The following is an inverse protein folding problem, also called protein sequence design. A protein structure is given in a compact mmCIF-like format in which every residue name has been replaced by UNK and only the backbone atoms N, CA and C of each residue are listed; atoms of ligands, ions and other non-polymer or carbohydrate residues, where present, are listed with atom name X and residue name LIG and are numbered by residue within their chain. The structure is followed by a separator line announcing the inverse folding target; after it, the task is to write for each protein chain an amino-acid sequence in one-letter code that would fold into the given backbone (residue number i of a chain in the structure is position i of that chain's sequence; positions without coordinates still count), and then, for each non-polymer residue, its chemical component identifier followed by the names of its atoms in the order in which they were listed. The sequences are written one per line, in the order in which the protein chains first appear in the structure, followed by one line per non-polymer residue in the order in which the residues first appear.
data_IF_849540516298
#
_entry.id   IF_849540516298
#
_cell.length_a   1.000
_cell.length_b   1.000
_cell.length_c   1.000
_cell.angle_alpha   90.00
_cell.angle_beta   90.00
_cell.angle_gamma   90.00
#
_symmetry.space_group_name_H-M   'P 1'
#
loop_
_entity.id
_entity.type
_entity.pdbx_description
1 polymer ?
#
# COMPACT_ATOMS: atom_id res chain seq x y z
N UNK A 1 -21.10 -9.58 -5.85
CA UNK A 1 -19.94 -8.74 -6.74
C UNK A 1 -20.53 -7.47 -6.12
N UNK A 2 -19.51 -6.97 -4.57
CA UNK A 2 -19.42 -5.63 -4.65
C UNK A 2 -17.80 -5.06 -4.33
N UNK A 3 -17.70 -4.85 -5.54
CA UNK A 3 -16.11 -4.38 -5.54
C UNK A 3 -15.82 -2.90 -4.80
N UNK A 4 -15.28 -2.35 -3.55
CA UNK A 4 -15.63 -1.00 -2.89
C UNK A 4 -14.03 -0.75 -3.57
N UNK A 5 -14.52 0.61 -4.53
CA UNK A 5 -13.47 1.68 -4.88
C UNK A 5 -13.49 2.54 -3.34
N UNK A 6 -12.37 2.48 -2.57
CA UNK A 6 -12.00 3.58 -1.97
C UNK A 6 -11.41 4.62 -1.90
N UNK A 7 -12.19 5.45 -2.60
CA UNK A 7 -11.05 6.62 -3.52
C UNK A 7 -11.13 7.66 -2.10
N UNK A 8 -9.86 7.61 -1.39
CA UNK A 8 -9.48 8.50 -0.23
C UNK A 8 -8.67 9.02 -0.59
N UNK A 9 -8.65 10.47 -1.11
CA UNK A 9 -8.18 11.90 -1.23
C UNK A 9 -7.91 12.34 -0.33
N UNK A 10 -6.07 12.21 -0.03
CA UNK A 10 -5.59 12.68 1.48
C UNK A 10 -4.67 13.26 1.28
N UNK A 11 -4.65 14.88 1.37
CA UNK A 11 -3.89 16.31 0.95
C UNK A 11 -2.51 16.60 2.39
N UNK A 12 -1.90 16.37 2.09
CA UNK A 12 -0.77 16.97 2.89
C UNK A 12 -1.37 18.43 3.32
N UNK A 13 -1.70 19.20 4.30
CA UNK A 13 -1.59 20.11 4.22
C UNK A 13 -0.18 21.09 4.78
N UNK A 14 0.42 22.13 3.91
CA UNK A 14 1.41 23.26 4.85
C UNK A 14 0.43 24.21 5.22
N UNK A 15 0.84 25.42 5.97
CA UNK A 15 0.46 26.56 6.51
C UNK A 15 1.36 27.96 5.05
N UNK A 16 0.17 28.60 5.19
CA UNK A 16 1.30 29.46 4.44
C UNK A 16 1.12 31.02 4.98
N UNK A 17 2.69 32.11 4.38
CA UNK A 17 2.23 33.09 4.73
C UNK A 17 2.92 33.90 3.77
N UNK A 18 3.07 34.88 3.01
CA UNK A 18 3.12 35.86 1.67
C UNK A 18 4.06 36.42 1.20
N UNK A 19 4.28 37.03 0.33
CA UNK A 19 5.03 37.70 -0.20
C UNK A 19 5.35 37.24 -1.84
N UNK A 20 5.10 38.42 -3.06
CA UNK A 20 4.79 38.51 -4.23
C UNK A 20 5.70 38.38 -5.01
N UNK A 21 6.26 37.21 -5.84
CA UNK A 21 6.27 38.07 -7.29
C UNK A 21 6.65 36.27 -8.37
N UNK A 22 6.21 36.52 -9.82
CA UNK A 22 6.40 35.64 -10.63
C UNK A 22 7.11 34.01 -10.78
N UNK A 23 6.28 33.35 -10.76
CA UNK A 23 6.57 31.93 -11.50
C UNK A 23 5.34 31.12 -11.69
N UNK A 24 4.62 30.77 -12.49
CA UNK A 24 3.90 29.60 -12.73
C UNK A 24 4.26 28.38 -12.52
N UNK A 25 3.98 28.23 -11.21
CA UNK A 25 4.55 26.61 -10.33
C UNK A 25 3.04 26.17 -10.88
N UNK A 26 3.53 25.43 -12.42
CA UNK A 26 2.68 23.97 -12.58
C UNK A 26 2.90 23.01 -11.77
N UNK A 27 3.11 23.10 -10.66
CA UNK A 27 3.28 21.69 -9.94
C UNK A 27 1.95 21.52 -9.28
N UNK A 28 1.39 20.21 -10.51
CA UNK A 28 0.33 19.70 -10.37
C UNK A 28 0.75 18.70 -9.61
N UNK A 29 0.77 18.53 -8.47
CA UNK A 29 1.51 17.12 -7.17
C UNK A 29 0.59 16.21 -7.90
N UNK A 30 0.73 15.03 -9.00
CA UNK A 30 0.53 14.21 -9.34
C UNK A 30 -0.35 12.70 -8.25
N UNK A 31 -1.36 13.26 -8.53
CA UNK A 31 -2.52 12.18 -7.60
C UNK A 31 -1.75 10.43 -8.09
N UNK A 32 -1.41 9.84 -6.70
CA UNK A 32 -1.66 8.63 -6.64
C UNK A 32 -2.76 7.98 -6.30
N UNK A 33 -3.02 6.53 -7.49
CA UNK A 33 -4.49 6.21 -7.33
C UNK A 33 -4.58 5.03 -6.59
N UNK A 34 -5.32 4.21 -5.56
CA UNK A 34 -5.00 2.69 -5.27
C UNK A 34 -5.69 2.04 -5.16
N UNK A 35 -4.95 0.73 -6.22
CA UNK A 35 -6.28 -0.13 -6.40
C UNK A 35 -6.06 -1.44 -5.59
N UNK A 36 -6.71 -1.93 -4.47
CA UNK A 36 -6.93 -3.22 -3.33
C UNK A 36 -7.65 -4.20 -4.23
N UNK A 37 -7.00 -5.51 -3.85
CA UNK A 37 -7.80 -6.45 -4.01
C UNK A 37 -7.71 -7.44 -3.35
N UNK A 38 -8.94 -8.92 -3.39
CA UNK A 38 -7.88 -10.16 -2.50
C UNK A 38 -7.59 -11.08 -3.60
N UNK A 39 -8.24 -10.62 -4.83
CA UNK A 39 -7.52 -11.90 -5.84
C UNK A 39 -6.38 -11.37 -6.64
N UNK A 40 -4.98 -11.47 -6.41
CA UNK A 40 -4.20 -10.87 -7.24
C UNK A 40 -3.58 -11.62 -8.21
N UNK A 41 -3.87 -12.63 -8.09
CA UNK A 41 -3.79 -13.50 -9.35
C UNK A 41 -4.22 -13.37 -10.21
N UNK A 42 -5.86 -12.49 -10.12
CA UNK A 42 -6.78 -12.65 -11.52
C UNK A 42 -6.46 -10.61 -11.66
N UNK A 43 -5.78 -9.99 -11.01
CA UNK A 43 -5.35 -8.79 -11.19
C UNK A 43 -4.12 -9.01 -12.15
N UNK A 44 -3.24 -9.87 -11.62
CA UNK A 44 -1.68 -9.86 -12.25
C UNK A 44 -1.86 -10.77 -14.37
N UNK A 45 -3.25 -11.63 -14.01
CA UNK A 45 -4.28 -11.53 -15.23
C UNK A 45 -4.27 -10.59 -15.95
N UNK A 46 -5.03 -9.94 -15.54
CA UNK A 46 -5.54 -8.66 -16.29
C UNK A 46 -4.46 -7.54 -16.41
N UNK A 47 -3.58 -7.49 -15.69
CA UNK A 47 -2.48 -6.78 -15.97
C UNK A 47 -1.15 -6.88 -16.45
N UNK A 48 -0.81 -8.03 -16.85
CA UNK A 48 0.49 -8.37 -17.64
C UNK A 48 0.63 -8.42 -18.61
N UNK A 49 0.17 -7.46 -19.24
CA UNK A 49 0.07 -6.91 -20.60
C UNK A 49 -0.42 -5.96 -20.75
N UNK A 50 0.35 -4.41 -20.70
CA UNK A 50 -0.16 -3.23 -21.14
C UNK A 50 -1.02 -3.12 -22.34
N UNK A 51 -0.45 -3.57 -23.32
CA UNK A 51 -1.24 -3.82 -24.65
C UNK A 51 -2.22 -4.06 -24.99
N UNK A 52 -2.61 -5.36 -23.77
CA UNK A 52 -4.14 -5.93 -24.03
C UNK A 52 -5.27 -4.83 -23.40
N UNK A 53 -4.27 -3.88 -21.94
CA UNK A 53 -5.48 -2.83 -21.19
C UNK A 53 -5.37 -1.98 -22.12
N UNK A 54 -4.80 -1.20 -23.02
CA UNK A 54 -4.59 0.15 -23.70
C UNK A 54 -5.69 -0.80 -24.74
N UNK A 55 -5.44 -2.12 -25.60
CA UNK A 55 -6.68 -1.92 -26.61
C UNK A 55 -7.81 -2.55 -25.79
N UNK A 56 -8.15 -2.66 -24.88
CA UNK A 56 -9.39 -3.00 -23.81
C UNK A 56 -10.01 -1.42 -23.85
N UNK A 57 -9.17 -0.55 -23.18
CA UNK A 57 -9.26 1.05 -23.29
C UNK A 57 -9.84 1.76 -24.69
N UNK A 58 -8.83 1.52 -25.42
CA UNK A 58 -9.14 1.69 -27.36
C UNK A 58 -10.83 1.43 -27.53
N UNK A 59 -11.36 0.39 -27.69
CA UNK A 59 -12.26 -1.05 -27.71
C UNK A 59 -13.27 0.07 -27.21
N UNK A 60 -13.64 0.25 -25.92
CA UNK A 60 -14.55 0.59 -25.34
C UNK A 60 -14.56 2.47 -24.95
N UNK A 61 -13.37 2.81 -25.69
CA UNK A 61 -13.55 4.62 -26.37
C UNK A 61 -14.10 4.22 -27.62
N UNK A 62 -14.38 3.60 -27.96
CA UNK A 62 -14.83 3.15 -29.21
C UNK A 62 -15.85 2.92 -29.71
N UNK A 63 -16.36 2.19 -28.53
CA UNK A 63 -17.76 1.76 -28.41
C UNK A 63 -18.56 2.59 -27.95
N UNK A 64 -18.20 3.66 -26.78
CA UNK A 64 -18.78 4.93 -26.35
C UNK A 64 -18.60 6.11 -27.35
N UNK A 65 -17.90 5.93 -28.05
CA UNK A 65 -18.29 6.99 -29.29
C UNK A 65 -19.32 6.56 -30.47
N UNK A 66 -19.38 5.08 -30.85
CA UNK A 66 -20.22 4.61 -31.51
C UNK A 66 -21.94 4.69 -31.09
N UNK A 67 -22.08 3.99 -29.64
CA UNK A 67 -23.21 3.67 -29.07
C UNK A 67 -23.52 4.82 -28.01
N UNK A 68 -22.58 5.46 -27.31
CA UNK A 68 -22.73 6.41 -26.06
C UNK A 68 -23.45 7.64 -26.53
N UNK A 69 -23.76 8.20 -25.53
CA UNK A 69 -24.54 9.79 -25.88
C UNK A 69 -23.72 10.46 -26.75
N UNK A 70 -23.92 11.60 -27.15
CA UNK A 70 -23.22 12.48 -27.73
C UNK A 70 -22.34 13.08 -27.05
N UNK A 71 -21.12 12.54 -26.67
CA UNK A 71 -20.04 13.56 -25.79
C UNK A 71 -19.59 14.32 -26.99
N UNK A 72 -19.70 15.96 -26.59
CA UNK A 72 -18.80 16.82 -27.25
C UNK A 72 -17.26 16.77 -27.92
N UNK A 73 -16.67 16.64 -28.89
CA UNK A 73 -15.16 15.89 -29.18
C UNK A 73 -14.20 16.60 -28.10
N UNK A 74 -14.94 17.97 -27.48
CA UNK A 74 -13.66 18.43 -26.17
C UNK A 74 -13.81 18.02 -24.56
N UNK A 75 -14.93 17.00 -24.51
CA UNK A 75 -14.55 16.49 -23.79
C UNK A 75 -14.21 14.86 -23.25
N UNK A 76 -13.79 14.73 -24.15
CA UNK A 76 -12.71 13.35 -24.80
C UNK A 76 -11.12 13.57 -25.06
N UNK A 77 -11.57 14.94 -25.85
CA UNK A 77 -9.96 15.72 -25.91
C UNK A 77 -8.69 15.00 -25.82
N UNK A 78 -8.35 15.51 -24.35
CA UNK A 78 -7.37 14.58 -23.50
C UNK A 78 -7.22 13.08 -23.25
N UNK A 79 -8.17 12.22 -23.60
CA UNK A 79 -7.66 11.19 -24.16
C UNK A 79 -7.13 10.74 -25.39
N UNK A 80 -7.18 11.34 -26.08
CA UNK A 80 -6.47 11.55 -27.42
C UNK A 80 -5.54 12.44 -27.69
N UNK A 81 -5.25 13.66 -26.84
CA UNK A 81 -3.79 14.12 -26.84
C UNK A 81 -2.98 13.92 -25.77
N UNK A 82 -3.12 13.24 -24.91
CA UNK A 82 -1.97 13.13 -23.54
C UNK A 82 -1.12 11.51 -24.51
N UNK A 83 -1.56 10.95 -25.15
CA UNK A 83 -0.90 9.46 -25.30
C UNK A 83 -0.25 9.90 -27.03
N UNK A 84 1.41 10.02 -27.04
CA UNK A 84 2.02 10.20 -27.62
C UNK A 84 2.21 8.54 -28.60
N UNK A 85 0.60 7.77 -28.83
CA UNK A 85 0.54 6.47 -28.84
C UNK A 85 0.51 5.05 -27.70
N UNK A 86 1.53 5.61 -27.08
CA UNK A 86 1.95 5.00 -25.71
C UNK A 86 1.57 4.66 -24.25
N UNK A 87 1.05 3.99 -23.87
CA UNK A 87 0.34 4.08 -22.11
C UNK A 87 1.99 3.42 -21.70
N UNK A 88 2.53 4.42 -20.92
CA UNK A 88 3.72 3.74 -20.05
C UNK A 88 2.78 2.93 -19.34
N UNK A 89 3.43 1.76 -19.23
CA UNK A 89 2.99 0.32 -18.57
C UNK A 89 4.19 0.02 -17.49
N UNK A 90 4.50 0.11 -16.21
CA UNK A 90 3.12 -0.13 -15.14
C UNK A 90 2.69 1.37 -15.46
N UNK A 91 1.23 1.52 -15.11
CA UNK A 91 0.64 3.04 -14.88
C UNK A 91 1.32 3.69 -13.53
N UNK A 92 2.13 4.99 -13.87
CA UNK A 92 3.29 5.60 -12.97
C UNK A 92 2.66 6.37 -11.40
N UNK A 93 1.22 6.32 -11.83
CA UNK A 93 -0.07 6.83 -11.04
C UNK A 93 -0.68 6.06 -9.93
N UNK A 94 -0.87 4.92 -10.54
CA UNK A 94 -1.76 3.54 -9.96
C UNK A 94 -0.91 2.44 -9.21
N UNK A 95 -1.10 2.45 -8.42
CA UNK A 95 -0.46 1.86 -7.10
C UNK A 95 -1.36 0.54 -6.66
N UNK A 96 -0.66 -0.48 -6.82
CA UNK A 96 -1.33 -1.59 -7.08
C UNK A 96 -0.78 -2.73 -5.13
N UNK A 97 -2.28 -2.92 -4.54
CA UNK A 97 -2.11 -3.94 -3.84
C UNK A 97 -2.51 -4.81 -3.64
N UNK A 98 -2.66 -5.79 -2.50
CA UNK A 98 -2.97 -7.13 -1.79
C UNK A 98 -3.77 -6.95 -0.70
N UNK A 99 -4.93 -7.20 0.01
CA UNK A 99 -4.82 -7.75 1.21
C UNK A 99 -4.82 -8.94 1.79
N UNK A 100 -3.95 -8.91 3.10
CA UNK A 100 -3.47 -10.60 3.61
C UNK A 100 -4.10 -10.24 5.14
N UNK A 101 -5.01 -11.47 5.40
CA UNK A 101 -5.11 -10.99 6.64
C UNK A 101 -4.88 -12.01 8.21
N UNK A 102 -4.29 -13.23 7.21
CA UNK A 102 -3.37 -14.08 8.00
C UNK A 102 -2.21 -14.46 7.23
N UNK A 103 -1.34 -15.63 8.12
CA UNK A 103 -0.27 -16.26 7.04
C UNK A 103 -0.70 -16.91 6.00
N UNK A 104 -1.75 -17.72 6.69
CA UNK A 104 -1.96 -18.66 5.31
C UNK A 104 -2.52 -18.13 3.47
N UNK A 105 -2.29 -16.80 3.48
CA UNK A 105 -2.55 -16.06 2.41
C UNK A 105 -1.69 -15.41 2.31
N UNK A 106 -0.29 -15.15 2.90
CA UNK A 106 1.02 -14.74 2.66
C UNK A 106 1.28 -14.98 1.19
N UNK A 107 0.98 -16.25 0.36
CA UNK A 107 1.22 -16.05 -1.09
C UNK A 107 0.35 -15.28 -1.86
N UNK A 108 -0.70 -14.34 -1.60
CA UNK A 108 -1.08 -13.33 -2.47
C UNK A 108 0.29 -12.31 -2.69
N UNK A 109 1.09 -12.00 -1.68
CA UNK A 109 2.28 -10.97 -1.79
C UNK A 109 2.84 -11.57 -2.98
N UNK A 110 3.20 -12.93 -3.67
CA UNK A 110 3.97 -13.38 -4.54
C UNK A 110 3.51 -13.17 -5.84
N UNK A 111 2.04 -13.55 -5.82
CA UNK A 111 1.01 -13.00 -6.96
C UNK A 111 1.05 -11.37 -7.38
N UNK A 112 1.12 -10.56 -6.57
CA UNK A 112 1.49 -9.07 -6.59
C UNK A 112 2.88 -8.78 -6.95
N UNK A 113 3.30 -9.34 -6.34
CA UNK A 113 5.43 -8.89 -7.01
C UNK A 113 5.40 -9.50 -8.27
N UNK A 114 4.67 -10.54 -9.18
CA UNK A 114 4.58 -10.97 -10.65
C UNK A 114 3.71 -9.89 -11.14
N UNK A 115 3.20 -8.97 -10.53
CA UNK A 115 2.39 -8.40 -11.32
C UNK A 115 2.80 -6.57 -11.87
N UNK A 116 3.29 -6.06 -13.15
CA UNK A 116 3.48 -5.09 -13.25
C UNK A 116 2.68 -4.09 -12.04
N UNK A 117 3.69 -3.27 -11.65
CA UNK A 117 2.62 -2.16 -10.80
C UNK A 117 3.85 -0.80 -10.73
N UNK A 118 3.50 0.52 -10.75
CA UNK A 118 4.54 1.58 -10.27
C UNK A 118 4.95 1.30 -8.80
N UNK A 119 4.17 0.83 -7.74
CA UNK A 119 3.79 0.61 -6.33
C UNK A 119 3.09 -0.18 -6.30
N UNK A 120 3.96 -1.12 -5.23
CA UNK A 120 3.37 -2.79 -4.52
C UNK A 120 3.09 -2.52 -3.09
N UNK A 121 1.22 -2.84 -2.85
CA UNK A 121 1.48 -2.72 -1.32
C UNK A 121 0.88 -3.12 -0.88
N UNK A 122 0.95 -4.18 0.06
CA UNK A 122 0.36 -4.86 0.83
C UNK A 122 -0.47 -4.40 2.75
N UNK A 123 -2.04 -4.82 2.30
CA UNK A 123 -2.85 -3.99 3.25
C UNK A 123 -3.33 -5.33 4.56
N UNK A 124 -2.39 -5.21 5.42
CA UNK A 124 -2.57 -6.20 6.11
C UNK A 124 -3.55 -6.02 7.38
N UNK A 125 -4.76 -5.91 6.96
CA UNK A 125 -6.14 -5.20 7.20
C UNK A 125 -7.12 -6.26 7.32
N UNK A 126 -7.93 -7.04 8.16
CA UNK A 126 -7.55 -6.80 9.61
C UNK A 126 -6.45 -7.63 9.60
N UNK A 127 -5.51 -7.52 10.60
CA UNK A 127 -4.55 -8.31 10.96
C UNK A 127 -5.19 -9.17 12.05
N UNK A 128 -5.27 -10.69 11.63
CA UNK A 128 -6.17 -11.69 12.25
C UNK A 128 -4.78 -12.96 12.72
N UNK A 129 -3.80 -12.37 13.03
CA UNK A 129 -2.98 -13.83 13.11
C UNK A 129 -1.13 -12.86 12.84
N UNK A 130 0.18 -13.36 13.47
CA UNK A 130 1.41 -13.44 13.03
C UNK A 130 1.58 -14.05 11.71
N UNK A 131 2.35 -12.85 10.90
CA UNK A 131 2.60 -13.78 9.67
C UNK A 131 4.19 -13.95 9.39
N UNK A 132 4.61 -14.98 9.96
CA UNK A 132 6.05 -15.58 9.94
C UNK A 132 6.60 -15.80 8.30
N UNK A 133 5.50 -16.12 7.61
CA UNK A 133 5.50 -16.36 6.52
C UNK A 133 5.72 -15.50 5.00
N UNK A 134 5.68 -14.68 6.14
CA UNK A 134 5.36 -13.25 4.99
C UNK A 134 6.91 -12.67 4.04
N UNK A 135 6.88 -12.47 2.82
CA UNK A 135 7.71 -12.21 2.00
C UNK A 135 7.91 -10.92 1.63
N UNK A 136 8.65 -9.87 1.90
CA UNK A 136 8.75 -8.30 1.62
C UNK A 136 9.00 -7.98 0.62
N UNK A 137 10.35 -8.64 -0.15
CA UNK A 137 11.32 -8.67 -1.68
C UNK A 137 10.00 -8.04 -2.67
N UNK A 138 10.37 -6.94 -2.89
CA UNK A 138 9.63 -6.51 -4.46
C UNK A 138 8.22 -5.34 -4.09
N UNK A 139 7.80 -5.81 -2.39
CA UNK A 139 6.60 -4.67 -2.30
C UNK A 139 7.32 -3.22 -1.26
N UNK A 140 6.64 -2.36 -1.86
CA UNK A 140 7.07 -1.12 -1.81
C UNK A 140 6.94 -0.23 -0.27
N UNK A 141 5.47 -1.18 -0.01
CA UNK A 141 4.56 -0.08 0.90
C UNK A 141 3.66 -1.54 2.13
N UNK A 142 3.60 -1.32 3.30
CA UNK A 142 3.19 -2.21 3.95
C UNK A 142 1.99 -1.44 5.08
N UNK A 143 1.02 -1.73 5.07
CA UNK A 143 0.13 -1.38 5.87
C UNK A 143 -0.52 -2.35 6.94
N UNK A 144 -0.86 -1.80 8.30
CA UNK A 144 -1.28 -2.78 9.26
C UNK A 144 -2.34 -2.33 9.89
N UNK A 145 -3.48 -3.09 10.44
CA UNK A 145 -4.20 -2.56 11.40
C UNK A 145 -5.65 -3.66 11.65
N UNK A 146 -5.79 -3.41 12.90
CA UNK A 146 -7.08 -4.13 13.35
C UNK A 146 -8.29 -3.93 13.27
N UNK A 147 -9.60 -4.92 13.87
CA UNK A 147 -10.48 -4.70 12.93
C UNK A 147 -11.83 -3.66 14.42
N UNK A 148 -12.44 -2.88 13.71
CA UNK A 148 -13.47 -2.04 14.37
C UNK A 148 -14.52 -3.00 14.31
N UNK A 149 -15.20 -1.90 15.60
CA UNK A 149 -16.67 -2.30 15.43
C UNK A 149 -16.94 -3.56 16.80
N UNK A 150 -18.28 -4.17 16.91
CA UNK A 150 -19.06 -4.90 18.44
C UNK A 150 -18.39 -6.47 17.72
N UNK A 151 -18.27 -6.53 16.86
CA UNK A 151 -17.31 -8.29 16.67
C UNK A 151 -16.07 -8.51 16.53
N UNK A 152 -15.31 -7.05 16.43
CA UNK A 152 -13.79 -6.96 16.11
C UNK A 152 -12.94 -8.01 17.12
N UNK A 153 -12.24 -8.67 16.24
CA UNK A 153 -11.16 -9.77 16.79
C UNK A 153 -10.12 -8.95 17.55
N UNK A 154 -9.31 -9.51 18.18
CA UNK A 154 -8.04 -9.11 19.17
C UNK A 154 -7.01 -8.72 17.83
N UNK A 155 -6.48 -7.90 17.59
CA UNK A 155 -5.21 -7.55 17.04
C UNK A 155 -3.93 -7.78 18.21
N UNK A 156 -2.84 -8.58 17.94
CA UNK A 156 -1.54 -8.29 18.77
C UNK A 156 -0.93 -7.29 18.51
N UNK A 157 -0.60 -6.43 19.46
CA UNK A 157 0.52 -5.05 18.77
C UNK A 157 1.75 -5.88 18.43
N UNK A 158 1.79 -7.11 19.09
CA UNK A 158 3.63 -7.82 18.77
C UNK A 158 3.32 -8.29 16.89
N UNK A 159 2.58 -8.51 16.52
CA UNK A 159 2.49 -8.71 15.11
C UNK A 159 2.45 -7.37 13.92
N UNK A 160 2.13 -6.82 14.66
CA UNK A 160 2.51 -5.24 14.08
C UNK A 160 4.03 -4.55 14.14
N UNK A 161 4.57 -4.88 14.96
CA UNK A 161 5.61 -4.53 15.75
C UNK A 161 7.01 -5.74 14.88
N UNK A 162 6.16 -7.05 14.87
CA UNK A 162 7.12 -7.60 14.26
C UNK A 162 6.90 -7.53 12.18
N UNK A 163 6.07 -6.99 11.98
CA UNK A 163 6.15 -6.80 10.94
C UNK A 163 6.83 -5.01 10.26
N UNK A 164 6.05 -3.86 11.28
CA UNK A 164 7.46 -2.86 11.44
C UNK A 164 9.19 -3.40 11.26
N UNK A 165 9.41 -4.07 12.23
CA UNK A 165 10.89 -4.73 11.96
C UNK A 165 11.13 -4.84 10.86
N UNK A 166 10.23 -5.62 10.32
CA UNK A 166 10.40 -6.44 8.67
C UNK A 166 11.07 -5.47 7.62
N UNK A 167 9.76 -4.65 8.01
CA UNK A 167 9.66 -3.09 6.94
C UNK A 167 10.93 -2.43 6.88
N UNK A 168 11.26 -1.89 8.05
CA UNK A 168 12.49 -1.28 8.33
C UNK A 168 13.49 -1.97 8.13
N UNK A 169 13.99 -3.24 7.91
CA UNK A 169 15.27 -3.89 7.88
C UNK A 169 15.63 -4.10 6.48
N UNK A 170 14.13 -4.40 5.46
CA UNK A 170 13.85 -4.06 4.16
C UNK A 170 13.83 -2.89 3.30
N UNK A 171 14.19 -1.53 4.18
CA UNK A 171 13.62 -0.36 3.36
C UNK A 171 12.17 -0.22 2.98
N UNK A 172 11.38 -0.88 3.37
CA UNK A 172 9.86 -0.76 2.96
C UNK A 172 8.73 0.28 3.63
N UNK A 173 8.49 1.43 3.19
CA UNK A 173 7.82 2.10 3.74
C UNK A 173 6.56 1.57 4.77
N UNK A 174 6.26 1.90 6.08
CA UNK A 174 5.45 0.84 6.57
C UNK A 174 4.68 1.88 7.30
N UNK A 175 3.33 1.75 7.23
CA UNK A 175 2.05 2.19 8.40
C UNK A 175 1.18 1.77 8.80
N UNK A 176 1.02 1.98 10.14
CA UNK A 176 0.12 1.26 11.23
C UNK A 176 -1.28 2.28 11.13
N UNK A 177 -1.84 1.67 11.01
CA UNK A 177 -3.37 2.44 10.76
C UNK A 177 -4.17 2.63 12.12
N UNK A 178 -4.05 1.39 12.92
CA UNK A 178 -4.82 1.30 14.24
C UNK A 178 -4.85 0.02 14.91
N UNK A 179 -4.79 0.15 16.00
CA UNK A 179 -4.92 -1.25 17.03
C UNK A 179 -6.02 -1.77 16.81
N UNK A 180 -7.46 -1.26 16.01
CA UNK A 180 -8.78 -1.77 16.25
C UNK A 180 -9.53 -1.43 17.51
N UNK A 181 -9.98 -2.43 18.05
CA UNK A 181 -11.00 -2.30 19.36
C UNK A 181 -9.89 -2.60 20.54
N UNK A 182 -8.53 -3.16 20.20
CA UNK A 182 -7.88 -3.98 21.21
C UNK A 182 -6.71 -3.12 21.50
N UNK A 183 -6.37 -3.16 22.71
CA UNK A 183 -5.04 -2.57 23.05
C UNK A 183 -4.23 -3.41 23.93
N UNK A 184 -2.57 -2.79 23.95
CA UNK A 184 -1.93 -3.61 25.33
C UNK A 184 -2.47 -2.61 26.93
N UNK A 185 -2.72 -3.42 27.79
CA UNK A 185 -2.52 -2.91 29.05
C UNK A 185 -0.97 -2.67 29.80
N UNK A 186 -0.01 -2.60 29.10
CA UNK A 186 1.26 -2.66 29.30
C UNK A 186 1.62 -3.57 30.39
N UNK A 187 0.81 -4.24 30.95
CA UNK A 187 0.83 -5.29 31.96
C UNK A 187 1.29 -6.71 31.61
N UNK A 188 2.10 -7.46 32.16
CA UNK A 188 2.33 -8.81 31.47
C UNK A 188 1.87 -9.87 33.05
N UNK A 189 1.12 -10.67 32.72
CA UNK A 189 1.13 -11.49 34.06
C UNK A 189 0.88 -13.28 33.38
N UNK A 190 0.55 -14.38 34.07
CA UNK A 190 0.11 -15.84 34.13
C UNK A 190 -0.80 -15.91 35.03
N UNK A 191 -1.93 -16.70 34.40
CA UNK A 191 -2.92 -17.12 35.31
C UNK A 191 -4.33 -16.72 34.45
N UNK A 192 -5.67 -17.03 35.38
CA UNK A 192 -6.36 -16.56 34.68
C UNK A 192 -6.78 -15.26 34.66
N UNK A 193 -7.72 -14.74 33.40
CA UNK A 193 -7.83 -13.18 33.57
C UNK A 193 -8.95 -13.11 33.49
N UNK A 194 -9.27 -12.02 34.19
CA UNK A 194 -11.21 -11.33 34.38
C UNK A 194 -11.24 -10.74 33.85
N UNK A 195 -12.56 -10.49 33.10
CA UNK A 195 -12.94 -9.41 32.25
C UNK A 195 -12.23 -9.56 30.90
N UNK A 196 -13.16 -8.60 29.89
CA UNK A 196 -12.44 -8.60 28.37
C UNK A 196 -10.87 -8.98 28.14
N UNK A 197 -10.46 -9.16 28.59
CA UNK A 197 -8.79 -9.40 28.75
C UNK A 197 -8.35 -11.01 27.93
N UNK A 198 -7.33 -11.13 27.54
CA UNK A 198 -6.72 -11.81 26.69
C UNK A 198 -5.23 -11.67 26.74
N UNK A 199 -3.97 -12.90 26.70
CA UNK A 199 -2.89 -12.73 26.56
C UNK A 199 -2.66 -12.37 25.09
N UNK A 200 -1.74 -11.53 24.60
CA UNK A 200 -1.04 -11.59 23.46
C UNK A 200 0.54 -12.32 23.74
N UNK A 201 1.21 -12.43 22.71
CA UNK A 201 2.06 -12.96 21.96
C UNK A 201 3.52 -12.38 22.55
N UNK A 202 3.27 -11.39 23.24
CA UNK A 202 4.85 -10.65 23.51
C UNK A 202 4.73 -11.41 25.23
N UNK A 203 6.08 -11.21 25.37
CA UNK A 203 6.65 -12.41 26.65
C UNK A 203 7.38 -11.27 27.40
N UNK A 204 7.79 -11.59 29.05
CA UNK A 204 8.58 -11.18 29.92
C UNK A 204 8.89 -12.18 30.77
N UNK A 205 10.42 -12.13 30.52
CA UNK A 205 10.86 -13.35 31.99
C UNK A 205 10.77 -12.94 33.31
N UNK A 206 10.41 -13.23 34.13
CA UNK A 206 10.37 -13.17 35.71
C UNK A 206 11.06 -14.11 36.52
N UNK A 207 11.34 -13.70 37.84
CA UNK A 207 11.75 -14.64 38.34
C UNK A 207 11.23 -16.41 38.75
N UNK A 208 11.75 -17.34 39.01
CA UNK A 208 11.55 -18.91 39.21
C UNK A 208 11.32 -19.11 37.91
N UNK A 209 11.62 -18.71 36.87
CA UNK A 209 11.78 -19.21 35.33
C UNK A 209 10.59 -19.30 35.33
N UNK A 210 9.46 -18.22 35.20
CA UNK A 210 7.92 -17.71 35.27
C UNK A 210 8.33 -17.21 33.51
N UNK A 211 7.49 -17.11 32.30
CA UNK A 211 7.37 -16.40 31.17
C UNK A 211 6.27 -15.65 31.62
N UNK A 212 5.92 -14.34 31.61
CA UNK A 212 4.76 -13.52 31.62
C UNK A 212 4.50 -13.32 30.25
N UNK A 213 3.38 -12.46 29.78
CA UNK A 213 2.67 -12.34 28.84
C UNK A 213 1.97 -11.21 28.80
N UNK A 214 2.12 -10.11 27.98
CA UNK A 214 1.38 -9.37 27.75
C UNK A 214 -0.12 -9.57 27.79
N UNK A 215 -0.95 -8.45 28.91
CA UNK A 215 -2.29 -8.47 28.78
C UNK A 215 -3.24 -7.42 27.36
N UNK A 216 -3.78 -7.89 26.92
CA UNK A 216 -4.49 -7.09 26.25
C UNK A 216 -5.70 -6.96 26.64
N UNK A 217 -6.64 -5.84 26.37
CA UNK A 217 -7.96 -5.17 26.43
C UNK A 217 -8.59 -4.85 25.49
N UNK A 218 -9.56 -5.47 25.69
CA UNK A 218 -10.88 -4.30 24.66
C UNK A 218 -11.37 -3.35 25.14
N UNK A 219 -10.68 -1.99 24.41
CA UNK A 219 -11.10 -0.71 24.88
C UNK A 219 -11.69 0.27 24.31
N UNK A 220 -12.56 -0.07 22.86
CA UNK A 220 -12.79 1.00 22.12
C UNK A 220 -12.01 1.23 20.97
N UNK A 221 -12.09 1.10 19.91
CA UNK A 221 -11.33 1.84 18.33
C UNK A 221 -10.60 3.23 19.02
N UNK A 222 -11.41 4.34 19.66
CA UNK A 222 -10.97 5.52 20.20
C UNK A 222 -9.43 5.57 21.31
N UNK A 223 -9.73 4.83 21.92
CA UNK A 223 -8.61 4.63 23.19
C UNK A 223 -7.45 3.46 22.69
N UNK A 224 -7.82 2.51 21.89
CA UNK A 224 -7.24 1.84 21.38
C UNK A 224 -5.96 2.29 20.72
N UNK A 225 -6.45 3.35 19.25
CA UNK A 225 -5.68 3.69 18.68
C UNK A 225 -4.79 3.76 17.66
N UNK A 226 -3.67 4.34 17.21
CA UNK A 226 -2.99 3.92 16.05
C UNK A 226 -1.58 4.37 16.23
N UNK A 227 -0.95 4.06 17.64
CA UNK A 227 0.08 4.18 17.93
C UNK A 227 0.99 2.95 18.42
N UNK A 228 2.30 2.60 17.96
CA UNK A 228 3.09 1.56 18.52
C UNK A 228 4.32 2.03 19.10
N UNK A 229 4.56 1.41 20.32
CA UNK A 229 5.62 1.97 21.06
C UNK A 229 5.79 3.40 21.17
N UNK A 230 4.52 3.83 21.90
CA UNK A 230 4.40 5.65 21.73
C UNK A 230 4.66 6.46 20.59
N UNK A 231 4.58 6.32 19.66
CA UNK A 231 4.80 7.03 18.12
C UNK A 231 3.49 6.42 16.77
N UNK A 232 3.49 7.24 16.17
CA UNK A 232 2.42 6.89 15.47
C UNK A 232 4.05 6.61 14.19
N UNK A 233 3.34 5.87 12.80
CA UNK A 233 3.91 5.02 11.74
C UNK A 233 3.25 5.56 10.07
N UNK A 234 3.35 6.38 9.64
CA UNK A 234 2.60 7.32 8.54
C UNK A 234 3.97 7.19 7.31
N UNK A 235 4.59 6.32 7.21
CA UNK A 235 5.29 6.23 5.94
C UNK A 235 4.56 5.68 4.86
N UNK A 236 4.93 6.46 3.60
CA UNK A 236 4.53 6.33 2.69
C UNK A 236 5.94 6.12 1.67
N UNK A 237 5.45 5.60 0.06
CA UNK A 237 6.37 4.90 -0.37
C UNK A 237 7.52 6.53 -1.15
N UNK A 238 8.48 6.72 -1.39
CA UNK A 238 9.24 7.92 -2.24
C UNK A 238 8.30 7.26 -3.61
N UNK A 239 7.60 8.49 -4.27
CA UNK A 239 7.62 7.72 -5.76
C UNK A 239 8.70 7.73 -6.46
N UNK A 240 9.01 5.90 -6.87
CA UNK A 240 10.00 5.66 -7.81
C UNK A 240 9.89 6.63 -9.41
N UNK A 241 10.04 8.11 -9.36
CA UNK A 241 9.98 8.48 -10.76
C UNK A 241 11.87 8.58 -11.07
N UNK A 242 11.97 7.10 -11.47
CA UNK A 242 13.52 7.63 -11.70
C UNK A 242 14.07 6.51 -11.96
N UNK A 243 13.44 5.50 -13.17
CA UNK A 243 14.56 4.29 -13.95
C UNK A 243 15.74 4.53 -13.81
N UNK A 244 16.81 3.67 -13.22
CA UNK A 244 17.89 3.34 -13.65
C UNK A 244 18.00 3.78 -15.08
N UNK A 245 18.59 4.57 -15.44
CA UNK A 245 19.09 4.97 -16.60
C UNK A 245 19.99 3.99 -16.98
N UNK A 246 19.98 3.09 -18.46
CA UNK A 246 21.02 2.23 -18.32
C UNK A 246 22.19 2.94 -18.73
N UNK A 247 23.60 2.87 -18.30
CA UNK A 247 24.52 3.75 -18.55
C UNK A 247 24.55 3.59 -20.18
N UNK A 248 24.27 5.15 -20.70
CA UNK A 248 24.60 5.43 -22.27
C UNK A 248 26.06 4.50 -22.54
N UNK A 249 25.83 3.52 -23.41
CA UNK A 249 27.53 3.33 -24.17
C UNK A 249 27.56 4.52 -24.93
N UNK A 250 28.58 4.68 -24.84
CA UNK A 250 29.61 6.11 -25.76
C UNK A 250 29.80 5.14 -27.03
N UNK A 251 28.47 5.57 -28.11
CA UNK A 251 28.68 5.06 -29.40
C UNK A 251 29.89 6.22 -29.66
N UNK A 252 31.14 5.71 -29.81
CA UNK A 252 32.74 6.58 -30.31
C UNK A 252 32.24 6.72 -32.14
N UNK A 253 32.08 7.93 -32.38
CA UNK A 253 31.98 7.91 -33.60
C UNK A 253 33.55 7.90 -34.05
N UNK A 254 33.78 6.92 -34.96
CA UNK A 254 34.78 6.44 -36.03
C UNK A 254 34.57 7.18 -37.48
N UNK A 255 35.11 8.48 -37.33
CA UNK A 255 35.16 8.60 -38.89
C UNK A 255 36.68 8.74 -39.43
N UNK A 256 36.95 7.43 -40.15
CA UNK A 256 38.07 7.14 -40.66
C UNK A 256 37.97 7.95 -42.29
N UNK A 257 38.10 9.06 -42.41
CA UNK A 257 38.62 9.43 -43.45
C UNK A 257 39.26 8.47 -44.42
N UNK A 258 38.81 8.67 -45.60
CA UNK A 258 39.57 8.22 -46.88
C UNK A 258 39.59 8.69 -48.41
N UNK A 259 40.13 8.85 -49.09
CA UNK A 259 40.27 10.13 -50.09
C UNK A 259 40.64 11.09 -49.59
#
# INVERSE_FOLDING_TARGET
MSGYLCSERQTAGRAASGGESSVIRNTREVSSEQVLTKRPGRMRELLADGGRVHKAMMQALWDLRRNGPNIPAWNIRWLFERTDGECPWPLPNVWLGTSIESDDYTGRADDLRETPAAVRFLSLEPLLGALPSLNLNGIDWVITGGESGPGARPMDPQWARTIRDQCLANGVAFLHKQNGEWASTRRYGVGVLDGPRIYGSATQDAPHGFVLREILQRVGRKTAGRELDGRTWEQFPTSIGGGKRPSRSVFTNAAGKSG
#
